data_IF_386913227376
#
_entry.id   IF_386913227376
#
_cell.length_a   1.000
_cell.length_b   1.000
_cell.length_c   1.000
_cell.angle_alpha   90.00
_cell.angle_beta   90.00
_cell.angle_gamma   90.00
#
_symmetry.space_group_name_H-M   'P 1'
#
loop_
_entity.id
_entity.type
_entity.pdbx_description
1 polymer ?
#
# COMPACT_ATOMS: atom_id res chain seq x y z
N UNK A 1 13.28 -7.91 -0.02
CA UNK A 1 11.85 -7.78 0.89
C UNK A 1 11.20 -9.52 1.09
N UNK A 2 11.10 -9.35 2.80
CA UNK A 2 10.28 -10.57 3.10
C UNK A 2 9.09 -11.15 2.29
N UNK A 3 8.65 -12.58 3.13
CA UNK A 3 7.38 -12.76 2.34
C UNK A 3 7.84 -14.42 1.80
N UNK A 4 6.73 -14.69 0.96
CA UNK A 4 6.85 -16.60 0.55
C UNK A 4 7.60 -16.63 -0.57
N UNK A 5 8.89 -17.34 -1.48
CA UNK A 5 9.22 -17.65 -2.47
C UNK A 5 8.50 -19.49 -2.95
N UNK A 6 7.97 -19.47 -4.01
CA UNK A 6 8.24 -21.19 -4.28
C UNK A 6 9.14 -21.44 -5.24
N UNK A 7 9.80 -22.76 -4.87
CA UNK A 7 10.26 -23.21 -5.25
C UNK A 7 9.43 -24.41 -5.90
N UNK A 8 9.69 -24.56 -7.40
CA UNK A 8 9.00 -25.55 -7.89
C UNK A 8 9.98 -25.97 -9.70
N UNK A 9 9.86 -27.34 -9.89
CA UNK A 9 10.79 -27.52 -10.56
C UNK A 9 9.62 -27.43 -12.02
N UNK A 10 10.85 -26.76 -13.05
CA UNK A 10 10.42 -26.24 -14.51
C UNK A 10 10.41 -24.75 -14.47
N UNK A 11 10.83 -23.99 -13.32
CA UNK A 11 10.72 -22.85 -13.12
C UNK A 11 11.41 -21.95 -12.29
N UNK A 12 11.85 -20.56 -12.74
CA UNK A 12 12.73 -20.10 -11.43
C UNK A 12 11.97 -19.74 -10.75
N UNK A 13 12.68 -19.40 -9.24
CA UNK A 13 11.53 -19.25 -7.84
C UNK A 13 10.89 -17.57 -7.80
N UNK A 14 9.90 -17.91 -7.79
CA UNK A 14 8.69 -16.64 -7.75
C UNK A 14 8.02 -16.16 -6.63
N UNK A 15 7.61 -15.05 -6.35
CA UNK A 15 7.42 -14.68 -4.83
C UNK A 15 5.62 -14.97 -4.77
N UNK A 16 5.21 -15.55 -3.67
CA UNK A 16 4.09 -16.06 -3.24
C UNK A 16 3.33 -14.55 -2.81
N UNK A 17 2.05 -14.59 -3.53
CA UNK A 17 1.06 -13.65 -2.38
C UNK A 17 0.19 -14.56 -1.47
N UNK A 18 -0.61 -13.88 -0.33
CA UNK A 18 -1.30 -14.70 0.49
C UNK A 18 -2.67 -15.27 -0.27
N UNK A 19 -3.20 -14.95 -1.17
CA UNK A 19 -4.42 -15.73 -1.67
C UNK A 19 -3.69 -17.20 -2.64
N UNK A 20 -2.56 -16.83 -3.53
CA UNK A 20 -1.41 -17.89 -3.81
C UNK A 20 -1.07 -18.88 -2.92
N UNK A 21 -0.78 -18.64 -1.60
CA UNK A 21 0.02 -19.70 -0.63
C UNK A 21 -1.09 -20.15 -0.15
N UNK A 22 -2.06 -19.39 0.41
CA UNK A 22 -3.48 -20.47 0.54
C UNK A 22 -3.78 -21.14 -0.37
N UNK A 23 -4.12 -20.90 -1.38
CA UNK A 23 -4.36 -22.13 -2.75
C UNK A 23 -3.38 -22.90 -3.07
N UNK A 24 -2.54 -23.04 -2.76
CA UNK A 24 -1.21 -24.15 -2.80
C UNK A 24 -1.59 -25.23 -1.94
N UNK A 25 -1.64 -24.67 -0.55
CA UNK A 25 -1.53 -25.27 0.37
C UNK A 25 -3.02 -25.98 0.79
N UNK A 26 -3.89 -24.85 0.34
CA UNK A 26 -5.84 -25.87 0.48
C UNK A 26 -5.72 -27.54 -0.87
N UNK A 27 -5.14 -27.00 -1.84
CA UNK A 27 -4.68 -27.81 -3.21
C UNK A 27 -3.94 -28.90 -2.99
N UNK A 28 -3.39 -29.25 -1.90
CA UNK A 28 -2.18 -29.86 -1.16
C UNK A 28 -0.92 -30.04 -2.29
N UNK A 29 -0.53 -28.58 -2.95
CA UNK A 29 1.02 -28.95 -3.78
C UNK A 29 2.19 -28.40 -3.31
N UNK A 30 1.57 -28.14 -1.67
CA UNK A 30 2.76 -27.72 -0.68
C UNK A 30 2.33 -27.87 0.87
N UNK A 31 3.21 -28.22 1.31
CA UNK A 31 2.72 -28.69 3.08
C UNK A 31 2.91 -26.95 3.27
N UNK A 32 1.82 -27.05 4.71
CA UNK A 32 1.34 -25.68 5.16
C UNK A 32 3.02 -25.57 5.91
N UNK A 33 3.95 -23.76 5.22
CA UNK A 33 4.43 -24.42 6.31
C UNK A 33 4.36 -23.77 7.70
N UNK A 34 4.85 -24.77 8.69
CA UNK A 34 4.42 -24.48 10.32
C UNK A 34 5.51 -23.35 11.06
N UNK A 35 5.64 -22.12 10.34
CA UNK A 35 6.53 -21.13 10.92
C UNK A 35 5.47 -20.70 12.22
N UNK A 36 6.31 -20.39 12.65
CA UNK A 36 5.85 -19.24 14.27
C UNK A 36 5.87 -18.07 14.28
N UNK A 37 4.86 -17.32 15.15
CA UNK A 37 4.98 -16.20 15.07
C UNK A 37 6.41 -15.22 15.20
N UNK A 38 7.02 -16.37 17.07
CA UNK A 38 8.67 -15.80 16.97
C UNK A 38 9.33 -15.76 15.95
N UNK A 39 9.11 -16.41 14.85
CA UNK A 39 10.34 -16.61 14.25
C UNK A 39 10.06 -15.49 12.58
N UNK A 40 8.69 -15.62 12.65
CA UNK A 40 8.15 -14.13 12.03
C UNK A 40 8.84 -12.43 12.26
N UNK A 41 8.80 -12.76 13.70
CA UNK A 41 9.16 -11.28 14.31
C UNK A 41 10.63 -11.38 14.49
N UNK A 42 11.12 -12.31 14.86
CA UNK A 42 12.66 -12.44 14.91
C UNK A 42 13.45 -11.43 13.09
N UNK A 43 13.16 -12.32 12.30
CA UNK A 43 13.24 -11.28 10.63
C UNK A 43 13.05 -9.90 10.75
N UNK A 44 12.34 -9.32 12.38
CA UNK A 44 11.82 -8.66 12.37
C UNK A 44 12.72 -7.12 12.19
N UNK A 45 13.42 -6.47 11.59
CA UNK A 45 14.17 -4.71 12.08
C UNK A 45 13.21 -4.03 12.66
N UNK A 46 11.98 -4.04 13.29
CA UNK A 46 11.58 -3.11 13.76
C UNK A 46 12.41 -1.89 14.97
N UNK A 47 12.19 -0.49 14.19
CA UNK A 47 13.06 0.36 15.16
C UNK A 47 12.11 0.95 16.50
N UNK A 48 11.79 0.04 17.50
CA UNK A 48 11.15 0.60 18.55
C UNK A 48 11.33 1.88 18.97
N UNK A 49 12.83 2.32 19.21
CA UNK A 49 13.16 3.86 19.50
C UNK A 49 12.61 4.99 18.96
N UNK A 50 13.20 4.56 17.37
CA UNK A 50 12.48 5.57 16.17
C UNK A 50 11.30 5.70 16.41
N UNK A 51 10.17 4.39 16.20
CA UNK A 51 9.02 4.58 16.63
C UNK A 51 8.37 5.64 17.57
N UNK A 52 8.69 5.22 18.76
CA UNK A 52 8.60 5.75 20.33
C UNK A 52 8.88 7.80 20.16
N UNK A 53 10.14 7.88 19.83
CA UNK A 53 10.12 9.30 19.95
C UNK A 53 9.61 9.89 18.46
N UNK A 54 9.33 9.19 16.89
CA UNK A 54 8.44 10.00 15.89
C UNK A 54 7.16 10.31 16.81
N UNK A 55 6.43 8.81 17.33
CA UNK A 55 5.06 9.16 17.85
C UNK A 55 5.22 10.06 18.71
N UNK A 56 5.94 10.66 19.64
CA UNK A 56 6.17 12.20 20.57
C UNK A 56 6.52 13.02 19.83
N UNK A 57 7.08 12.91 18.61
CA UNK A 57 7.40 14.26 17.95
C UNK A 57 5.68 14.76 17.12
N UNK A 58 4.74 13.69 16.66
CA UNK A 58 3.84 13.91 16.07
C UNK A 58 3.01 14.03 17.39
N UNK A 59 2.87 13.79 18.19
CA UNK A 59 2.01 14.30 19.10
C UNK A 59 2.15 15.52 19.63
N UNK A 60 3.25 15.90 19.70
CA UNK A 60 3.82 17.38 20.22
C UNK A 60 3.05 18.32 19.42
N UNK A 61 3.69 18.35 17.79
CA UNK A 61 3.05 19.00 16.43
C UNK A 61 1.54 18.89 16.80
N UNK A 62 0.72 17.95 16.70
CA UNK A 62 -0.71 17.73 16.66
C UNK A 62 -1.64 18.57 17.97
N UNK A 63 -0.46 18.74 18.77
CA UNK A 63 -1.60 19.22 19.81
C UNK A 63 -0.94 21.00 20.01
N UNK A 64 0.12 21.16 19.94
CA UNK A 64 0.53 22.49 19.05
C UNK A 64 -0.52 23.19 18.33
N UNK A 65 -0.36 22.51 17.22
CA UNK A 65 -1.52 23.32 15.96
C UNK A 65 -2.86 23.19 16.73
N UNK A 66 -3.36 22.30 17.35
CA UNK A 66 -4.81 22.41 18.24
C UNK A 66 -5.01 23.34 18.68
N UNK A 67 -4.23 23.48 19.79
CA UNK A 67 -3.89 24.73 20.90
C UNK A 67 -3.56 25.75 20.41
N UNK A 68 -3.06 25.85 18.87
CA UNK A 68 -3.24 27.31 18.59
C UNK A 68 -4.56 27.66 17.53
N UNK A 69 -5.31 26.24 17.09
CA UNK A 69 -6.27 26.45 16.43
C UNK A 69 -7.10 26.99 17.27
N UNK A 70 -7.53 26.55 18.58
CA UNK A 70 -8.47 26.90 19.76
C UNK A 70 -8.41 28.26 20.30
N UNK A 71 -7.27 28.47 20.33
CA UNK A 71 -7.12 30.30 20.25
C UNK A 71 -7.14 31.32 19.44
N UNK A 72 -7.71 30.63 18.28
CA UNK A 72 -7.61 31.58 16.84
C UNK A 72 -6.32 31.55 16.53
N UNK A 73 -5.05 31.79 16.76
CA UNK A 73 -3.91 31.73 16.65
C UNK A 73 -3.64 31.67 14.47
N UNK A 74 -2.54 31.64 14.86
CA UNK A 74 -2.39 31.41 12.88
C UNK A 74 -1.48 30.16 13.20
N UNK A 75 -1.87 29.78 12.26
CA UNK A 75 -0.94 28.20 11.47
C UNK A 75 -0.43 28.73 10.94
N UNK A 76 0.81 27.95 10.06
CA UNK A 76 1.65 28.58 9.14
C UNK A 76 1.24 27.32 8.22
N UNK A 77 1.34 27.39 6.73
CA UNK A 77 1.52 26.55 5.59
C UNK A 77 2.21 25.51 5.87
N UNK A 78 3.25 25.74 6.39
CA UNK A 78 4.14 24.82 6.51
C UNK A 78 4.12 23.74 7.69
N UNK A 79 3.11 23.95 8.83
CA UNK A 79 2.48 23.49 9.98
C UNK A 79 1.58 22.21 9.59
N UNK A 80 0.50 23.24 8.69
CA UNK A 80 -0.61 22.35 8.00
C UNK A 80 0.33 21.63 7.25
N UNK A 81 1.08 21.31 6.41
CA UNK A 81 1.19 20.51 5.54
C UNK A 81 1.98 19.64 6.58
N UNK A 82 2.91 19.83 7.32
CA UNK A 82 3.70 18.87 8.33
C UNK A 82 2.61 18.19 9.19
N UNK A 83 1.65 18.30 9.59
CA UNK A 83 0.47 18.32 10.18
C UNK A 83 -0.45 16.82 9.36
N UNK A 84 -0.73 17.23 7.66
CA UNK A 84 -0.94 16.22 6.86
C UNK A 84 0.03 15.27 6.61
N UNK A 85 1.18 14.82 6.80
CA UNK A 85 1.83 14.05 6.27
C UNK A 85 2.22 12.80 7.57
N UNK A 86 2.06 13.83 8.77
CA UNK A 86 2.45 13.41 10.16
C UNK A 86 0.88 12.64 10.52
N UNK A 87 -0.45 12.84 9.92
CA UNK A 87 -1.33 12.17 10.15
C UNK A 87 -1.30 10.69 9.18
N UNK A 88 -0.93 11.07 8.13
CA UNK A 88 -0.78 10.09 7.14
C UNK A 88 0.34 8.83 7.56
N UNK A 89 1.26 9.45 8.19
CA UNK A 89 2.61 8.98 8.68
C UNK A 89 1.65 7.76 10.11
N UNK A 90 0.93 8.71 11.20
CA UNK A 90 0.20 7.95 12.27
C UNK A 90 -0.35 6.75 11.62
N UNK A 91 -1.23 7.24 11.06
CA UNK A 91 -2.53 6.12 10.33
C UNK A 91 -1.47 4.84 9.82
N UNK A 92 -0.44 4.72 8.52
CA UNK A 92 0.90 3.97 8.33
C UNK A 92 1.28 3.34 9.67
N UNK A 93 2.00 4.04 10.66
CA UNK A 93 2.26 3.47 11.37
C UNK A 93 1.25 2.49 12.33
N UNK A 94 -0.30 2.85 12.30
CA UNK A 94 -0.54 2.38 12.79
C UNK A 94 -1.11 0.98 12.63
N UNK A 95 -1.24 1.04 10.96
CA UNK A 95 -1.32 -0.28 10.16
C UNK A 95 -0.20 -0.85 10.28
N UNK A 96 0.81 -0.73 10.66
CA UNK A 96 2.04 -1.52 10.29
C UNK A 96 2.37 -1.99 11.79
N UNK A 97 1.61 -1.41 13.06
CA UNK A 97 2.05 -2.29 14.26
C UNK A 97 2.41 -3.80 14.19
N UNK A 98 1.41 -4.87 13.75
CA UNK A 98 1.77 -6.13 13.36
C UNK A 98 2.28 -6.19 12.24
N UNK A 99 2.83 -5.26 11.24
CA UNK A 99 3.54 -6.13 10.24
C UNK A 99 5.15 -6.31 10.39
N UNK A 100 6.08 -7.13 9.94
CA UNK A 100 7.29 -7.27 10.27
C UNK A 100 8.30 -6.40 9.31
N UNK A 101 9.14 -5.55 9.59
CA UNK A 101 9.74 -4.87 8.96
C UNK A 101 11.37 -5.06 8.60
N UNK A 102 11.99 -4.24 7.62
CA UNK A 102 13.06 -5.05 6.72
C UNK A 102 13.54 -6.38 6.71
N UNK A 103 12.44 -7.03 6.78
CA UNK A 103 12.91 -8.17 6.23
C UNK A 103 13.86 -8.26 4.76
N UNK A 104 14.83 -8.93 5.53
CA UNK A 104 15.71 -9.39 3.75
C UNK A 104 15.60 -10.77 3.29
N UNK A 105 15.31 -11.51 4.17
CA UNK A 105 15.43 -12.94 3.27
C UNK A 105 13.92 -13.82 3.67
N UNK A 106 13.09 -14.09 2.60
CA UNK A 106 12.24 -14.99 2.29
C UNK A 106 11.95 -16.39 3.09
N UNK A 107 10.77 -16.64 3.25
CA UNK A 107 10.49 -18.04 3.25
C UNK A 107 10.79 -19.02 2.25
N UNK A 108 11.35 -19.77 1.87
CA UNK A 108 11.06 -20.53 0.87
C UNK A 108 10.03 -21.90 1.25
N UNK A 109 9.13 -22.07 0.03
CA UNK A 109 8.30 -22.99 -0.12
C UNK A 109 8.45 -23.82 -1.09
N UNK A 110 9.18 -25.44 -1.25
CA UNK A 110 9.41 -25.90 -2.32
C UNK A 110 8.12 -27.06 -2.53
N UNK A 111 7.94 -27.22 -3.55
CA UNK A 111 7.28 -28.54 -3.80
C UNK A 111 7.67 -29.78 -4.96
N UNK A 112 7.21 -30.98 -4.96
CA UNK A 112 8.06 -31.95 -5.54
C UNK A 112 7.18 -32.00 -6.68
N UNK A 113 5.86 -31.46 -7.14
CA UNK A 113 5.77 -31.55 -8.40
C UNK A 113 5.86 -30.73 -9.37
N UNK A 114 5.89 -30.82 -10.96
CA UNK A 114 6.79 -29.49 -11.69
C UNK A 114 5.38 -28.43 -11.77
N UNK A 115 5.52 -27.11 -11.90
CA UNK A 115 4.93 -26.43 -11.96
C UNK A 115 3.77 -26.47 -13.29
N UNK A 116 3.80 -27.33 -14.51
CA UNK A 116 3.16 -27.43 -15.27
C UNK A 116 2.01 -28.60 -14.59
N UNK A 117 2.16 -28.97 -13.85
CA UNK A 117 1.43 -30.07 -13.10
C UNK A 117 -0.01 -29.35 -11.74
N UNK A 118 0.73 -28.11 -11.83
CA UNK A 118 0.22 -27.62 -10.88
C UNK A 118 -0.68 -26.60 -11.53
N UNK A 119 -0.29 -25.73 -12.59
CA UNK A 119 -1.20 -24.75 -12.93
C UNK A 119 -1.47 -24.85 -14.14
N UNK A 120 -1.29 -26.68 -14.78
CA UNK A 120 -1.87 -26.79 -16.09
C UNK A 120 -1.16 -25.99 -17.41
N UNK A 121 -1.46 -26.37 -18.56
CA UNK A 121 -0.89 -25.85 -19.96
C UNK A 121 -1.76 -24.51 -20.03
N UNK A 122 -1.96 -23.56 -19.02
CA UNK A 122 -2.32 -22.26 -18.90
C UNK A 122 -1.11 -21.23 -19.50
N UNK A 123 -1.16 -20.39 -20.22
CA UNK A 123 -0.48 -19.19 -20.28
C UNK A 123 -0.28 -18.21 -19.24
N UNK A 124 1.08 -17.85 -18.96
CA UNK A 124 1.13 -17.10 -18.12
C UNK A 124 1.78 -15.86 -18.00
N UNK A 125 1.48 -14.47 -17.48
CA UNK A 125 2.14 -13.10 -18.10
C UNK A 125 2.94 -13.05 -16.63
N UNK A 126 3.33 -13.11 -15.61
CA UNK A 126 3.97 -12.41 -14.62
C UNK A 126 5.01 -13.30 -13.79
N UNK A 127 3.80 -14.06 -13.33
CA UNK A 127 4.09 -15.77 -12.62
C UNK A 127 3.05 -16.86 -12.43
N UNK A 128 4.23 -17.87 -12.67
CA UNK A 128 2.80 -18.95 -13.35
C UNK A 128 1.73 -19.33 -12.75
N UNK A 129 1.07 -18.51 -10.80
CA UNK A 129 0.01 -18.37 -10.63
C UNK A 129 -0.86 -16.96 -10.62
N UNK A 130 -0.17 -16.76 -11.89
CA UNK A 130 -1.42 -15.63 -12.34
C UNK A 130 -3.07 -15.92 -12.17
N UNK A 131 -3.40 -17.05 -12.38
CA UNK A 131 -4.77 -17.56 -12.79
C UNK A 131 -5.33 -17.38 -11.31
N UNK A 132 -4.49 -17.75 -10.31
CA UNK A 132 -4.93 -18.03 -9.40
C UNK A 132 -5.82 -16.65 -8.07
N UNK A 133 -5.28 -15.85 -8.78
CA UNK A 133 -5.38 -14.43 -8.06
C UNK A 133 -5.27 -13.38 -9.16
N UNK A 134 -6.39 -12.91 -9.37
CA UNK A 134 -6.26 -11.74 -10.41
C UNK A 134 -5.61 -10.52 -9.91
N UNK A 135 -4.93 -10.10 -10.79
CA UNK A 135 -4.36 -8.33 -10.35
C UNK A 135 -4.79 -7.96 -10.72
N UNK A 136 -5.13 -7.26 -9.38
CA UNK A 136 -5.54 -5.80 -9.03
C UNK A 136 -5.19 -4.48 -10.00
N UNK A 137 -5.59 -3.75 -9.84
CA UNK A 137 -5.38 -2.65 -10.77
C UNK A 137 -3.68 -2.37 -9.70
N UNK A 138 -2.44 -2.61 -10.58
CA UNK A 138 -0.98 -1.97 -10.12
C UNK A 138 -1.13 -1.03 -10.87
N UNK A 139 -0.62 -0.02 -10.95
CA UNK A 139 0.15 1.20 -11.44
C UNK A 139 1.05 0.70 -11.91
N UNK A 140 2.51 -0.05 -11.49
CA UNK A 140 3.04 -0.34 -11.95
C UNK A 140 3.14 -1.91 -12.90
N UNK A 141 2.41 -2.51 -13.07
CA UNK A 141 2.05 -3.63 -14.02
C UNK A 141 0.56 -3.43 -15.30
N UNK A 142 0.16 -2.34 -14.74
CA UNK A 142 -1.35 -1.86 -16.11
C UNK A 142 -1.08 -0.66 -16.36
N UNK A 143 -0.37 0.33 -15.66
CA UNK A 143 0.15 1.78 -16.49
C UNK A 143 1.02 2.38 -16.14
N UNK A 144 2.56 2.21 -15.88
CA UNK A 144 4.04 2.45 -16.15
C UNK A 144 4.00 1.66 -17.54
N UNK A 145 3.70 0.34 -17.82
CA UNK A 145 3.99 -0.21 -19.35
C UNK A 145 2.79 0.48 -20.45
N UNK A 146 1.82 0.69 -20.18
CA UNK A 146 1.59 1.87 -21.03
C UNK A 146 2.13 3.27 -21.43
N UNK A 147 2.38 3.77 -20.30
CA UNK A 147 3.37 5.15 -20.55
C UNK A 147 4.75 4.58 -20.59
N UNK A 148 5.45 3.60 -21.25
CA UNK A 148 6.23 2.80 -21.60
C UNK A 148 7.73 3.56 -20.82
N UNK A 149 6.95 3.55 -19.26
CA UNK A 149 7.99 3.82 -18.06
C UNK A 149 9.20 2.09 -17.30
N UNK A 150 10.38 2.09 -17.40
CA UNK A 150 10.85 1.14 -17.28
C UNK A 150 10.94 1.38 -15.78
N UNK A 151 9.84 -0.26 -14.75
CA UNK A 151 10.09 -0.01 -13.82
C UNK A 151 9.90 -0.99 -13.03
N UNK A 152 9.54 -2.74 -13.67
CA UNK A 152 9.84 -3.78 -13.51
C UNK A 152 10.70 -4.62 -14.45
N UNK A 153 11.78 -5.42 -14.21
CA UNK A 153 12.63 -6.31 -15.02
C UNK A 153 11.95 -6.72 -16.16
N UNK A 154 12.50 -6.92 -17.09
CA UNK A 154 11.54 -7.71 -18.19
C UNK A 154 11.55 -9.19 -17.89
N UNK A 155 12.47 -9.31 -17.05
CA UNK A 155 12.55 -10.69 -16.57
C UNK A 155 11.75 -11.77 -15.98
N UNK A 156 11.02 -12.52 -16.40
CA UNK A 156 10.02 -13.56 -15.36
C UNK A 156 10.88 -14.74 -15.30
N UNK A 157 9.95 -15.52 -14.09
CA UNK A 157 8.75 -14.52 -13.73
C UNK A 157 9.13 -13.91 -12.66
N UNK A 158 8.67 -12.67 -12.13
CA UNK A 158 8.93 -11.51 -11.42
C UNK A 158 9.42 -11.87 -10.38
N UNK A 159 10.42 -11.06 -9.47
CA UNK A 159 11.05 -11.13 -8.73
C UNK A 159 10.89 -10.41 -7.39
N UNK A 160 9.43 -10.00 -7.09
CA UNK A 160 8.99 -9.27 -6.13
C UNK A 160 8.03 -8.66 -6.76
N UNK A 161 6.47 -8.89 -5.72
CA UNK A 161 5.08 -8.61 -6.20
C UNK A 161 5.21 -6.84 -5.94
N UNK A 162 4.94 -6.28 -6.77
CA UNK A 162 4.52 -4.59 -6.39
C UNK A 162 4.15 -4.29 -5.31
N UNK A 163 4.62 -3.28 -4.57
CA UNK A 163 3.78 -2.58 -3.74
C UNK A 163 2.15 -1.65 -3.90
N UNK A 164 2.14 -1.78 -5.36
CA UNK A 164 0.69 -0.48 -5.53
C UNK A 164 -0.21 -1.58 -5.77
N UNK A 165 0.02 -2.46 -5.36
CA UNK A 165 -1.44 -3.96 -5.48
C UNK A 165 -2.52 -3.56 -4.55
N UNK A 166 -3.59 -2.86 -5.07
CA UNK A 166 -4.78 -2.95 -4.45
C UNK A 166 -5.12 -4.76 -3.86
N UNK A 167 -5.63 -4.89 -2.64
CA UNK A 167 -5.88 -6.10 -2.18
C UNK A 167 -7.76 -5.52 -2.42
N UNK A 168 -7.84 -6.19 -3.58
CA UNK A 168 -9.10 -6.55 -4.11
C UNK A 168 -10.30 -7.40 -2.81
N UNK A 169 -10.74 -6.71 -2.24
CA UNK A 169 -11.39 -7.64 -1.04
C UNK A 169 -12.75 -6.84 -1.44
N UNK A 170 -14.27 -6.61 -2.08
CA UNK A 170 -15.31 -6.01 -2.51
C UNK A 170 -16.10 -5.53 -1.23
N UNK A 171 -15.76 -6.17 -0.60
CA UNK A 171 -16.32 -5.86 1.49
C UNK A 171 -15.48 -5.41 2.41
N UNK A 172 -14.19 -5.09 1.81
CA UNK A 172 -13.12 -4.83 2.71
C UNK A 172 -12.94 -3.70 3.36
N UNK A 173 -13.24 -3.21 4.81
CA UNK A 173 -12.99 -2.71 5.35
C UNK A 173 -11.99 -1.51 5.07
N UNK A 174 -10.67 -2.64 4.67
CA UNK A 174 -9.09 -1.99 3.87
C UNK A 174 -9.64 -0.66 2.59
N UNK A 175 -10.34 -1.09 1.99
CA UNK A 175 -10.61 0.04 0.38
C UNK A 175 -11.00 1.98 1.23
N UNK A 176 -12.48 1.21 2.55
CA UNK A 176 -12.86 2.56 2.94
C UNK A 176 -12.24 2.68 3.90
N UNK A 177 -11.34 2.47 4.61
CA UNK A 177 -9.68 3.32 5.37
C UNK A 177 -9.16 3.88 4.61
N UNK A 178 -8.39 3.05 3.32
CA UNK A 178 -7.68 4.10 2.71
C UNK A 178 -8.13 5.12 2.04
N UNK A 179 -9.37 4.95 1.27
CA UNK A 179 -10.42 6.64 0.90
C UNK A 179 -10.41 7.17 2.30
N UNK A 180 -11.06 6.79 3.42
CA UNK A 180 -10.59 7.72 4.41
C UNK A 180 -9.51 8.41 4.55
N UNK A 181 -8.42 7.68 5.00
CA UNK A 181 -7.17 8.12 4.87
C UNK A 181 -6.56 9.31 4.09
N UNK A 182 -7.22 8.99 2.61
CA UNK A 182 -6.39 9.40 1.61
C UNK A 182 -7.34 11.12 1.42
N UNK A 183 -8.26 10.90 1.82
CA UNK A 183 -9.09 11.95 1.31
C UNK A 183 -9.24 13.50 3.09
N UNK A 184 -8.86 12.48 3.64
CA UNK A 184 -8.38 13.13 4.98
C UNK A 184 -7.06 13.53 5.01
N UNK A 185 -6.04 13.51 4.70
CA UNK A 185 -4.91 14.04 3.96
C UNK A 185 -4.96 15.11 2.90
N UNK A 186 -5.86 15.30 2.37
CA UNK A 186 -5.94 16.38 1.03
C UNK A 186 -7.21 17.28 1.57
N UNK A 187 -8.59 16.50 2.63
CA UNK A 187 -8.80 17.57 3.35
C UNK A 187 -8.14 18.55 4.24
N UNK A 188 -6.82 18.02 4.86
CA UNK A 188 -6.25 19.01 6.01
C UNK A 188 -5.92 20.42 4.88
N UNK A 189 -5.60 19.93 3.63
CA UNK A 189 -5.03 21.24 3.06
C UNK A 189 -6.21 22.49 2.87
N UNK A 190 -7.51 21.80 2.38
CA UNK A 190 -8.48 22.90 2.85
C UNK A 190 -8.48 23.31 3.94
N UNK A 191 -8.26 22.96 5.00
CA UNK A 191 -8.61 23.48 6.20
C UNK A 191 -7.40 24.95 6.31
N UNK A 192 -6.88 25.57 5.24
CA UNK A 192 -6.10 26.40 5.31
C UNK A 192 -6.75 27.61 4.97
N UNK A 193 -8.00 27.16 4.52
CA UNK A 193 -8.88 28.10 3.46
C UNK A 193 -8.04 30.22 3.55
N UNK A 194 -8.24 30.05 4.97
CA UNK A 194 -8.60 31.09 5.18
C UNK A 194 -7.44 31.96 5.89
N UNK A 195 -5.88 31.08 5.56
CA UNK A 195 -5.02 31.50 6.01
C UNK A 195 -4.29 32.57 5.46
N UNK A 196 -3.43 33.33 5.91
CA UNK A 196 -2.71 34.33 5.34
C UNK A 196 -1.67 34.12 4.52
N UNK A 197 -1.82 35.12 3.39
CA UNK A 197 -0.87 34.97 2.40
C UNK A 197 0.28 36.42 2.39
N UNK A 198 1.11 36.03 2.15
CA UNK A 198 1.56 37.37 1.49
C UNK A 198 1.43 38.12 0.37
N UNK A 199 0.79 37.45 -0.68
CA UNK A 199 0.21 38.16 -1.76
C UNK A 199 -1.27 37.27 -1.87
N UNK A 200 -2.16 37.82 -2.74
CA UNK A 200 -3.62 37.99 -2.59
C UNK A 200 -3.04 36.15 -4.14
N UNK A 201 -2.46 36.25 -5.02
CA UNK A 201 -1.49 35.90 -6.08
C UNK A 201 -1.42 34.42 -5.05
N UNK A 202 -0.58 33.92 -4.27
CA UNK A 202 -0.12 32.93 -3.78
C UNK A 202 -1.60 32.34 -2.65
N UNK A 203 -2.39 33.27 -2.22
CA UNK A 203 -3.87 32.60 -1.53
C UNK A 203 -4.68 32.39 -2.72
N UNK A 204 -4.62 32.56 -4.04
CA UNK A 204 -5.68 31.89 -4.95
C UNK A 204 -5.13 30.40 -5.27
N UNK A 205 -3.65 30.52 -5.52
CA UNK A 205 -2.93 29.36 -5.88
C UNK A 205 -3.07 28.18 -4.31
N UNK A 206 -2.93 28.77 -3.25
CA UNK A 206 -3.41 27.91 -2.11
C UNK A 206 -5.10 27.30 -2.50
N UNK A 207 -6.10 27.65 -2.28
CA UNK A 207 -7.17 27.57 -2.28
C UNK A 207 -7.20 26.56 -4.19
N UNK A 208 -6.77 26.95 -4.97
CA UNK A 208 -7.08 26.20 -6.40
C UNK A 208 -6.32 25.19 -5.95
N UNK A 209 -5.06 24.34 -5.52
CA UNK A 209 -4.48 23.59 -5.72
C UNK A 209 -5.23 22.77 -4.96
N UNK A 210 -5.49 23.54 -3.07
CA UNK A 210 -6.40 21.98 -2.61
C UNK A 210 -7.36 21.65 -2.72
N UNK A 211 -8.35 22.42 -3.49
CA UNK A 211 -9.62 21.77 -4.54
C UNK A 211 -9.05 21.15 -5.36
N UNK A 212 -7.95 21.27 -6.47
CA UNK A 212 -7.12 20.54 -7.09
C UNK A 212 -6.89 18.73 -6.27
N UNK A 213 -6.27 18.97 -5.70
CA UNK A 213 -5.85 18.11 -4.61
C UNK A 213 -6.71 17.00 -3.82
N UNK A 214 -8.15 17.63 -3.58
CA UNK A 214 -9.11 16.87 -2.96
C UNK A 214 -10.11 16.35 -4.01
N UNK A 215 -10.21 17.22 -4.94
CA UNK A 215 -11.62 16.61 -6.34
C UNK A 215 -10.49 15.90 -7.18
N UNK A 216 -9.50 15.62 -7.56
CA UNK A 216 -8.87 14.23 -8.08
C UNK A 216 -8.59 13.23 -7.14
N UNK A 217 -8.65 13.50 -5.72
CA UNK A 217 -8.34 12.19 -4.92
C UNK A 217 -10.12 11.47 -4.91
N UNK A 218 -10.87 12.46 -4.40
CA UNK A 218 -12.15 12.15 -4.56
C UNK A 218 -12.80 11.39 -5.82
N UNK A 219 -12.52 11.92 -7.33
CA UNK A 219 -12.52 11.85 -8.87
C UNK A 219 -11.98 10.02 -8.78
N UNK A 220 -10.85 10.40 -7.91
CA UNK A 220 -10.06 8.28 -8.30
C UNK A 220 -11.12 7.33 -7.44
N UNK A 221 -11.30 8.09 -6.16
CA UNK A 221 -11.73 6.96 -5.20
C UNK A 221 -13.56 6.91 -6.02
N UNK A 222 -14.47 7.90 -6.53
CA UNK A 222 -15.62 7.50 -7.09
C UNK A 222 -15.47 6.53 -8.42
N UNK A 223 -14.28 6.88 -9.44
CA UNK A 223 -14.10 6.20 -10.37
C UNK A 223 -13.74 4.68 -9.60
N UNK A 224 -12.75 4.14 -9.30
CA UNK A 224 -11.77 3.06 -9.08
C UNK A 224 -13.00 2.38 -7.75
N UNK A 225 -13.97 2.50 -7.51
CA UNK A 225 -15.37 2.16 -6.55
C UNK A 225 -16.26 1.80 -7.78
N UNK A 226 -16.56 2.64 -9.07
CA UNK A 226 -17.68 2.28 -10.04
C UNK A 226 -16.20 0.92 -10.69
N UNK A 227 -15.19 0.99 -10.80
CA UNK A 227 -14.62 -0.18 -11.74
C UNK A 227 -14.45 -0.89 -10.90
N UNK A 228 -14.27 -1.23 -9.59
CA UNK A 228 -14.79 -2.05 -8.39
C UNK A 228 -15.77 -2.69 -8.84
N UNK A 229 -16.89 -2.20 -9.00
CA UNK A 229 -18.46 -2.77 -9.07
C UNK A 229 -18.64 -3.39 -10.35
N UNK A 230 -17.96 -3.02 -11.61
CA UNK A 230 -18.54 -3.56 -12.53
C UNK A 230 -17.41 -4.64 -13.17
N UNK A 231 -16.41 -4.63 -12.50
CA UNK A 231 -15.07 -5.95 -12.40
C UNK A 231 -15.80 -6.97 -11.44
N UNK A 232 -16.42 -6.73 -10.04
CA UNK A 232 -16.35 -7.70 -9.02
C UNK A 232 -18.16 -8.36 -9.14
N UNK A 233 -19.03 -7.28 -10.15
CA UNK A 233 -20.22 -7.76 -10.06
C UNK A 233 -21.03 -7.42 -9.07
N UNK A 234 -20.91 -6.31 -8.40
CA UNK A 234 -22.24 -5.65 -7.47
C UNK A 234 -23.17 -5.06 -8.10
#
# INVERSE_FOLDING_TARGET
MGGFVLKADGVEPCPLNAKQLHWLVMNHHIDYPAITTAEIWDKSKQDGIAKVITSVQAAYLIVECIGRATQCLAITTLELNTLAIVTCTLMTAFAWLHKPADVRTPFFVSTSKHIRDIIGNRSWRNTPLDSIDDNGPGWSMNVQPFMRMPVIPSQRPIQRIPNDRFPMNPYGAQEYCFCFATLLFTGLHIAGWNFAFPSQLERILWRVISLILFGVTAAFWALETMASWVRLGR
#
